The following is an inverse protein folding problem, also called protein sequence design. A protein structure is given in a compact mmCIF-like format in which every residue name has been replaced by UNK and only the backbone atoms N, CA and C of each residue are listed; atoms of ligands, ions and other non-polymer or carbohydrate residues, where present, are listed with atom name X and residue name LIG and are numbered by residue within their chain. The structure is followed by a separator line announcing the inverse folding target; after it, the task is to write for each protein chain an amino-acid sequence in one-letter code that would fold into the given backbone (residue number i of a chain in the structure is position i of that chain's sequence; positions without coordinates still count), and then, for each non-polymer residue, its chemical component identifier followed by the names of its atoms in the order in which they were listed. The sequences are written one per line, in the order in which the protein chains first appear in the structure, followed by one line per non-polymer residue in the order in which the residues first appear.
data_IF_507537156534
#
_entry.id   IF_507537156534
#
_cell.length_a   1.000
_cell.length_b   1.000
_cell.length_c   1.000
_cell.angle_alpha   90.00
_cell.angle_beta   90.00
_cell.angle_gamma   90.00
#
_symmetry.space_group_name_H-M   'P 1'
#
loop_
_entity.id
_entity.type
_entity.pdbx_description
1 polymer ?
#
# COMPACT_ATOMS: atom_id res chain seq x y z
N UNK A 1 -11.99 11.85 2.05
CA UNK A 1 -11.79 10.76 3.93
C UNK A 1 -13.03 9.69 3.40
N UNK A 2 -12.55 8.75 3.13
CA UNK A 2 -13.42 7.58 3.29
C UNK A 2 -12.61 6.87 4.73
N UNK A 3 -14.12 6.06 5.47
CA UNK A 3 -13.51 5.50 6.54
C UNK A 3 -12.62 5.55 7.62
N UNK A 4 -13.11 6.89 8.27
CA UNK A 4 -12.74 7.80 9.58
C UNK A 4 -12.82 6.52 10.71
N UNK A 5 -11.55 5.80 11.12
CA UNK A 5 -11.57 5.14 12.23
C UNK A 5 -11.22 5.55 13.18
N UNK A 6 -11.68 5.21 14.38
CA UNK A 6 -11.12 5.75 15.96
C UNK A 6 -10.50 4.38 16.37
N UNK A 7 -9.30 4.35 16.27
CA UNK A 7 -8.57 3.00 17.19
C UNK A 7 -8.14 3.01 18.74
N UNK A 8 -8.44 2.34 19.31
CA UNK A 8 -7.81 2.35 20.79
C UNK A 8 -6.97 1.49 20.90
N UNK A 9 -5.76 1.53 21.57
CA UNK A 9 -5.08 0.50 21.83
C UNK A 9 -5.65 -0.45 23.48
N UNK A 10 -5.87 0.54 24.09
CA UNK A 10 -6.58 -0.43 24.94
C UNK A 10 -7.56 0.07 25.48
N UNK A 11 -8.68 -0.18 24.40
CA UNK A 11 -9.91 0.11 25.40
C UNK A 11 -10.63 0.15 26.95
N UNK A 12 -10.57 -0.55 27.22
CA UNK A 12 -10.51 -1.30 28.94
C UNK A 12 -10.50 0.36 29.67
N UNK A 13 -9.37 0.99 29.41
CA UNK A 13 -8.76 2.34 30.26
C UNK A 13 -9.46 3.40 29.76
N UNK A 14 -10.97 3.31 29.07
CA UNK A 14 -12.10 4.37 28.70
C UNK A 14 -12.66 4.15 30.19
N UNK A 15 -12.66 2.74 31.20
CA UNK A 15 -13.63 2.81 31.67
C UNK A 15 -13.10 3.41 32.99
N UNK A 16 -11.48 4.10 33.11
CA UNK A 16 -10.94 4.83 33.78
C UNK A 16 -11.75 6.61 33.79
N UNK A 17 -12.45 6.50 32.56
CA UNK A 17 -13.73 7.87 33.04
C UNK A 17 -14.73 8.03 34.04
N UNK A 18 -15.20 6.73 34.47
CA UNK A 18 -16.24 6.16 35.26
C UNK A 18 -15.23 7.09 36.87
N UNK A 19 -14.29 6.72 37.00
CA UNK A 19 -13.91 6.93 38.67
C UNK A 19 -13.14 8.46 38.23
N UNK A 20 -12.84 8.92 37.46
CA UNK A 20 -12.35 10.46 37.02
C UNK A 20 -13.73 11.19 37.18
N UNK A 21 -14.74 10.98 36.37
CA UNK A 21 -16.32 11.59 36.63
C UNK A 21 -16.55 11.96 37.62
N UNK A 22 -16.53 10.51 38.99
CA UNK A 22 -16.58 10.44 39.96
C UNK A 22 -16.21 11.34 40.51
N UNK A 23 -14.93 11.46 40.62
CA UNK A 23 -14.18 12.19 41.69
C UNK A 23 -13.96 13.73 41.09
N UNK A 24 -14.54 14.12 39.53
CA UNK A 24 -14.64 15.71 39.61
C UNK A 24 -15.90 16.15 39.70
N UNK A 25 -16.82 15.40 39.54
CA UNK A 25 -18.06 15.44 40.11
C UNK A 25 -18.93 15.50 41.22
N UNK A 26 -18.76 14.73 42.21
CA UNK A 26 -18.52 14.25 43.78
C UNK A 26 -18.77 15.84 44.60
N UNK A 27 -17.47 16.25 44.23
CA UNK A 27 -17.16 17.35 45.21
C UNK A 27 -18.31 18.52 44.61
N UNK A 28 -18.29 18.77 43.08
CA UNK A 28 -18.78 19.96 42.70
C UNK A 28 -20.60 19.66 43.26
N UNK A 29 -21.18 18.78 43.14
CA UNK A 29 -22.38 18.69 44.03
C UNK A 29 -22.42 18.99 45.61
N UNK A 30 -21.37 18.08 46.39
CA UNK A 30 -21.54 17.96 47.31
C UNK A 30 -21.44 19.43 48.35
N UNK A 31 -21.25 20.56 47.39
CA UNK A 31 -21.09 21.92 47.50
C UNK A 31 -22.48 22.27 47.61
N UNK A 32 -22.98 23.52 49.01
CA UNK A 32 -24.04 24.02 49.14
C UNK A 32 -24.59 24.50 47.81
N UNK A 33 -25.70 24.83 47.49
CA UNK A 33 -26.27 25.67 46.09
C UNK A 33 -25.93 26.76 46.11
N UNK A 34 -25.99 27.46 46.87
CA UNK A 34 -24.91 29.28 47.29
C UNK A 34 -24.24 29.98 46.36
N UNK A 35 -23.40 28.19 46.45
CA UNK A 35 -21.61 28.39 45.74
C UNK A 35 -21.10 28.04 44.80
N UNK A 36 -22.56 27.07 43.83
CA UNK A 36 -22.26 26.20 42.43
C UNK A 36 -22.21 26.66 41.38
N UNK A 37 -22.19 27.83 41.31
CA UNK A 37 -22.28 28.74 39.90
C UNK A 37 -22.41 30.23 40.14
N UNK A 38 -20.88 30.28 40.78
CA UNK A 38 -19.61 31.08 40.58
C UNK A 38 -19.52 30.43 39.11
N UNK A 39 -19.35 31.44 38.02
CA UNK A 39 -18.29 31.86 37.11
C UNK A 39 -16.90 31.43 36.42
N UNK A 40 -16.10 31.59 37.93
CA UNK A 40 -14.79 31.08 37.90
C UNK A 40 -14.35 29.35 38.32
N UNK A 41 -15.53 28.92 39.08
CA UNK A 41 -15.66 27.41 39.83
C UNK A 41 -16.31 26.42 38.85
N UNK A 42 -17.50 26.96 37.83
CA UNK A 42 -17.75 26.15 36.49
C UNK A 42 -16.63 26.20 35.54
N UNK A 43 -16.30 27.18 35.38
CA UNK A 43 -14.89 26.99 34.57
C UNK A 43 -13.82 26.04 34.31
N UNK A 44 -13.25 26.06 36.31
CA UNK A 44 -12.28 25.21 36.80
C UNK A 44 -12.75 23.58 36.64
N UNK A 45 -14.16 23.44 36.67
CA UNK A 45 -14.47 22.17 36.68
C UNK A 45 -14.92 21.57 35.59
N UNK A 46 -15.35 22.70 34.46
CA UNK A 46 -15.26 22.00 33.38
C UNK A 46 -13.66 21.73 32.26
N UNK A 47 -12.72 22.62 32.91
CA UNK A 47 -11.45 22.40 32.32
C UNK A 47 -10.87 21.24 33.17
N UNK A 48 -10.88 20.89 34.03
CA UNK A 48 -10.55 19.88 34.91
C UNK A 48 -11.13 18.56 34.16
N UNK A 49 -12.14 18.47 34.33
CA UNK A 49 -13.16 17.14 32.95
C UNK A 49 -12.65 17.35 31.88
N UNK A 50 -12.18 18.29 31.20
CA UNK A 50 -11.91 18.46 29.88
C UNK A 50 -9.88 17.55 30.08
N UNK A 51 -9.25 17.94 30.84
CA UNK A 51 -8.25 17.74 30.98
C UNK A 51 -7.88 16.27 31.24
N UNK A 52 -9.04 15.57 32.27
CA UNK A 52 -9.40 14.08 32.77
C UNK A 52 -9.72 13.53 31.30
N UNK A 53 -10.69 13.68 30.35
CA UNK A 53 -11.10 13.26 29.13
C UNK A 53 -9.53 13.19 28.45
N UNK A 54 -9.35 14.09 27.68
CA UNK A 54 -7.68 14.33 27.38
C UNK A 54 -6.60 13.20 27.71
N UNK A 55 -6.72 13.31 29.13
CA UNK A 55 -5.37 12.32 29.48
C UNK A 55 -5.76 10.82 29.73
N UNK A 56 -7.16 10.20 30.04
CA UNK A 56 -7.76 9.15 29.86
C UNK A 56 -7.82 8.49 28.26
N UNK A 57 -8.10 9.49 27.32
CA UNK A 57 -7.74 9.19 25.91
C UNK A 57 -6.38 9.23 25.43
N UNK A 58 -5.39 9.49 25.74
CA UNK A 58 -4.36 9.59 25.73
C UNK A 58 -3.91 8.30 26.07
N UNK A 59 -4.14 7.71 27.63
CA UNK A 59 -3.56 6.68 28.15
C UNK A 59 -4.16 5.44 27.36
N UNK A 60 -5.75 5.64 26.78
CA UNK A 60 -6.25 4.54 26.13
C UNK A 60 -5.89 4.47 24.64
N UNK A 61 -4.58 5.12 24.41
CA UNK A 61 -4.15 5.01 23.08
C UNK A 61 -4.90 5.22 21.90
N UNK A 62 -5.18 6.66 21.63
CA UNK A 62 -6.41 6.96 20.80
C UNK A 62 -5.72 6.83 19.67
N UNK A 63 -5.77 6.63 18.63
CA UNK A 63 -5.15 6.46 17.10
C UNK A 63 -6.49 7.15 16.22
N UNK A 64 -6.31 7.63 15.73
CA UNK A 64 -6.83 8.31 14.12
C UNK A 64 -6.13 8.42 13.18
N UNK A 65 -6.94 7.22 12.47
CA UNK A 65 -6.61 6.39 11.32
C UNK A 65 -7.72 6.63 10.07
N UNK A 66 -6.86 7.20 8.80
CA UNK A 66 -8.12 7.82 7.86
C UNK A 66 -7.38 7.35 6.43
N UNK A 67 -8.44 6.60 5.47
CA UNK A 67 -7.84 5.91 4.13
C UNK A 67 -7.87 7.19 3.38
N UNK A 68 -6.89 6.97 2.53
CA UNK A 68 -6.85 8.31 1.39
C UNK A 68 -6.67 7.40 0.25
N UNK A 69 -7.78 7.01 -0.17
CA UNK A 69 -8.23 6.54 -2.13
C UNK A 69 -6.94 7.32 -2.50
N UNK A 70 -6.18 6.39 -3.05
CA UNK A 70 -4.69 7.27 -3.68
C UNK A 70 -5.42 7.03 -5.18
N UNK A 71 -5.59 8.59 -5.70
CA UNK A 71 -5.64 8.44 -7.53
C UNK A 71 -4.67 8.12 -7.90
N UNK A 72 -3.82 8.53 -7.96
CA UNK A 72 -2.48 7.99 -8.72
C UNK A 72 -1.64 6.62 -8.40
N UNK A 73 -2.50 5.51 -8.12
CA UNK A 73 -1.81 3.81 -8.29
C UNK A 73 -1.33 4.04 -9.58
N UNK A 74 -0.18 3.44 -9.36
CA UNK A 74 0.52 3.05 -10.82
C UNK A 74 1.66 1.99 -10.36
N UNK A 75 1.20 1.04 -11.77
CA UNK A 75 1.12 -0.74 -11.41
C UNK A 75 2.11 -0.84 -12.64
N UNK A 76 3.23 -1.42 -12.69
CA UNK A 76 4.15 -2.23 -13.81
C UNK A 76 4.26 -3.44 -13.87
N UNK A 77 3.77 -4.04 -14.66
CA UNK A 77 4.08 -5.52 -14.70
C UNK A 77 5.34 -5.86 -15.17
N UNK A 78 6.09 -6.39 -14.46
CA UNK A 78 7.76 -6.80 -15.47
C UNK A 78 7.88 -8.40 -15.38
N UNK A 79 7.79 -8.30 -17.10
CA UNK A 79 6.98 -9.57 -17.75
C UNK A 79 8.12 -10.54 -18.18
N UNK A 80 8.89 -11.72 -18.07
CA UNK A 80 10.04 -12.42 -18.29
C UNK A 80 9.51 -13.13 -19.99
N UNK A 81 10.24 -12.93 -20.82
CA UNK A 81 9.79 -13.77 -22.10
C UNK A 81 11.31 -14.05 -22.25
N UNK A 82 11.91 -14.62 -21.46
CA UNK A 82 12.96 -15.54 -22.27
C UNK A 82 12.37 -16.63 -22.61
N UNK A 83 13.88 -17.31 -23.73
CA UNK A 83 13.58 -18.67 -24.07
C UNK A 83 12.99 -20.04 -23.02
N UNK A 84 13.19 -20.31 -21.83
CA UNK A 84 13.02 -20.42 -20.71
C UNK A 84 11.24 -20.51 -20.44
N UNK A 85 10.83 -19.26 -20.72
CA UNK A 85 9.30 -19.23 -20.51
C UNK A 85 8.33 -19.07 -21.42
N UNK A 86 8.88 -19.50 -22.84
CA UNK A 86 8.22 -20.03 -23.91
C UNK A 86 6.62 -21.35 -23.47
N UNK A 87 7.03 -22.60 -22.91
CA UNK A 87 6.06 -23.20 -22.33
C UNK A 87 5.24 -22.70 -21.55
N UNK A 88 5.55 -21.42 -20.74
CA UNK A 88 4.58 -21.04 -19.92
C UNK A 88 3.53 -19.34 -20.43
N UNK A 89 3.94 -19.32 -21.87
CA UNK A 89 3.36 -17.78 -22.52
C UNK A 89 1.81 -18.13 -22.25
N UNK A 90 1.22 -18.81 -22.31
CA UNK A 90 -0.25 -18.80 -22.33
C UNK A 90 -0.34 -18.68 -20.98
N UNK A 91 -0.14 -19.03 -20.09
CA UNK A 91 -0.40 -18.80 -18.21
C UNK A 91 0.14 -17.25 -17.84
N UNK A 92 1.34 -16.88 -18.88
CA UNK A 92 1.72 -15.74 -18.21
C UNK A 92 0.89 -14.19 -19.21
N UNK A 93 0.33 -14.56 -20.29
CA UNK A 93 -0.58 -14.01 -20.79
C UNK A 93 -1.93 -13.69 -20.33
N UNK A 94 -2.59 -14.74 -20.06
CA UNK A 94 -3.39 -14.79 -19.19
C UNK A 94 -3.76 -14.08 -17.56
N UNK A 95 -2.28 -14.43 -17.57
CA UNK A 95 -2.23 -13.30 -15.79
C UNK A 95 -1.76 -11.91 -16.36
N UNK A 96 -1.17 -11.27 -17.22
CA UNK A 96 -1.43 -10.33 -17.51
C UNK A 96 -2.80 -9.48 -17.72
N UNK A 97 -3.52 -10.70 -18.54
CA UNK A 97 -4.17 -10.11 -18.79
C UNK A 97 -5.38 -9.84 -18.11
N UNK A 98 -5.74 -10.84 -16.54
CA UNK A 98 -6.20 -10.75 -15.34
C UNK A 98 -6.16 -9.48 -14.60
N UNK A 99 -4.74 -8.86 -14.39
CA UNK A 99 -4.06 -8.45 -13.71
C UNK A 99 -4.66 -6.97 -14.73
N UNK A 100 -5.12 -6.61 -15.69
CA UNK A 100 -4.97 -5.70 -16.55
C UNK A 100 -6.73 -5.87 -16.48
N UNK A 101 -7.87 -6.50 -16.70
CA UNK A 101 -8.85 -6.10 -16.44
C UNK A 101 -9.24 -6.20 -14.76
N UNK A 102 -9.17 -6.39 -13.94
CA UNK A 102 -8.43 -6.28 -12.59
C UNK A 102 -8.06 -4.71 -12.23
N UNK A 103 -7.64 -4.31 -12.66
CA UNK A 103 -6.98 -2.88 -12.53
C UNK A 103 -8.51 -2.21 -12.89
N UNK A 104 -8.92 -1.99 -11.57
CA UNK A 104 -10.03 -0.88 -11.90
C UNK A 104 -9.67 0.89 -12.44
N UNK A 105 -10.59 1.83 -13.13
CA UNK A 105 -9.91 2.74 -13.85
C UNK A 105 -9.24 3.47 -12.32
N UNK A 106 -8.97 3.57 -11.27
CA UNK A 106 -7.93 4.17 -10.98
C UNK A 106 -6.87 3.96 -10.50
N UNK A 107 -6.29 3.00 -11.26
CA UNK A 107 -4.98 2.27 -11.35
C UNK A 107 -4.25 2.41 -12.82
N UNK A 108 -3.17 3.40 -13.28
CA UNK A 108 -2.49 3.08 -14.13
C UNK A 108 -1.53 1.82 -14.06
N UNK A 109 -1.79 1.07 -15.29
CA UNK A 109 -1.12 -0.05 -15.89
C UNK A 109 -0.30 0.03 -16.51
N UNK A 110 0.81 -0.45 -16.31
CA UNK A 110 2.26 -0.42 -17.60
C UNK A 110 2.63 -2.12 -17.77
N UNK A 111 3.46 -2.67 -18.66
CA UNK A 111 3.87 -3.54 -18.97
C UNK A 111 5.14 -3.13 -19.63
N UNK A 112 6.62 -4.04 -19.20
CA UNK A 112 7.22 -3.96 -19.68
C UNK A 112 7.73 -5.63 -19.89
N UNK A 113 8.31 -5.62 -20.67
CA UNK A 113 8.79 -7.50 -21.22
C UNK A 113 10.57 -7.39 -20.90
N UNK A 114 10.76 -8.21 -20.63
CA UNK A 114 12.09 -8.22 -20.72
C UNK A 114 12.56 -9.83 -21.06
N UNK A 115 13.85 -10.06 -21.71
CA UNK A 115 14.98 -10.78 -21.63
C UNK A 115 16.43 -10.55 -21.04
N UNK A 116 17.31 -10.71 -22.60
CA UNK A 116 18.57 -10.19 -21.75
C UNK A 116 18.52 -8.04 -22.04
N UNK A 117 17.71 -7.90 -22.61
CA UNK A 117 16.94 -6.02 -22.67
C UNK A 117 15.82 -6.30 -22.48
N UNK A 118 15.26 -5.10 -22.52
CA UNK A 118 14.29 -4.40 -21.77
C UNK A 118 13.23 -3.69 -23.08
N UNK A 119 11.81 -3.75 -23.10
CA UNK A 119 11.39 -3.21 -23.47
C UNK A 119 9.96 -2.92 -23.03
N UNK A 120 9.82 -1.51 -23.16
CA UNK A 120 8.43 -0.92 -22.41
C UNK A 120 7.21 -0.96 -23.18
N UNK A 121 6.69 -2.65 -23.53
CA UNK A 121 5.38 -3.32 -24.35
C UNK A 121 4.16 -1.97 -24.04
N UNK A 122 3.74 -1.65 -22.84
CA UNK A 122 2.51 -0.73 -22.60
C UNK A 122 2.53 0.21 -21.66
N UNK A 123 3.01 1.62 -22.28
CA UNK A 123 3.17 2.73 -21.10
C UNK A 123 1.95 2.89 -20.23
N UNK A 124 2.02 3.25 -19.09
CA UNK A 124 1.74 3.77 -18.31
C UNK A 124 -0.05 4.39 -18.26
N UNK A 125 -1.22 3.54 -18.62
CA UNK A 125 -2.41 3.87 -19.34
C UNK A 125 -3.04 3.66 -18.03
N UNK A 126 -4.74 4.52 -18.02
CA UNK A 126 -5.71 4.03 -17.13
C UNK A 126 -6.57 3.59 -18.14
N UNK A 127 -6.53 3.25 -19.39
CA UNK A 127 -6.93 2.51 -20.68
C UNK A 127 -6.61 1.08 -20.39
N UNK A 128 -7.38 -0.09 -19.82
CA UNK A 128 -7.37 -1.22 -19.80
C UNK A 128 -7.33 -2.16 -20.84
N UNK A 129 -9.01 -1.27 -22.22
CA UNK A 129 -9.12 -2.22 -23.14
C UNK A 129 -7.60 -2.20 -23.93
N UNK A 130 -7.13 -0.86 -24.50
CA UNK A 130 -5.59 -0.57 -25.13
C UNK A 130 -4.30 -1.18 -24.89
N UNK A 131 -4.67 -1.01 -23.24
CA UNK A 131 -3.21 -1.49 -22.77
C UNK A 131 -3.02 -2.85 -23.41
N UNK A 132 -3.67 -4.04 -23.19
CA UNK A 132 -3.82 -5.56 -23.85
C UNK A 132 -3.15 -5.85 -24.76
N UNK A 133 -3.84 -5.06 -26.17
CA UNK A 133 -3.74 -5.13 -27.31
C UNK A 133 -2.56 -4.13 -28.03
N UNK A 134 -2.57 -3.24 -26.80
CA UNK A 134 -0.68 -3.12 -27.18
C UNK A 134 -0.01 -3.76 -26.74
N UNK A 135 0.40 -4.71 -25.63
CA UNK A 135 0.99 -5.76 -25.43
C UNK A 135 1.49 -7.08 -26.15
N UNK A 136 0.16 -7.29 -26.53
CA UNK A 136 0.02 -8.43 -27.48
C UNK A 136 0.90 -7.73 -29.20
N UNK A 137 0.82 -7.02 -29.60
CA UNK A 137 1.73 -5.82 -30.64
C UNK A 137 2.90 -5.10 -30.05
N UNK A 138 3.34 -5.60 -29.10
CA UNK A 138 4.69 -4.92 -28.58
C UNK A 138 5.80 -5.51 -29.16
N UNK A 139 7.16 -5.06 -29.45
CA UNK A 139 8.01 -5.58 -30.07
C UNK A 139 8.60 -6.15 -28.81
N UNK A 140 9.68 -7.43 -28.84
CA UNK A 140 9.50 -8.66 -28.04
C UNK A 140 11.30 -8.42 -27.90
N UNK A 141 11.93 -8.64 -26.64
CA UNK A 141 13.81 -8.31 -26.27
C UNK A 141 13.36 -9.49 -26.63
N UNK A 142 15.43 -8.98 -26.57
CA UNK A 142 15.89 -10.23 -26.83
C UNK A 142 15.95 -11.10 -25.77
N UNK A 143 15.91 -12.35 -26.20
CA UNK A 143 15.39 -13.72 -25.58
C UNK A 143 16.43 -14.63 -24.94
N UNK A 144 17.61 -14.13 -25.54
CA UNK A 144 18.93 -15.44 -25.20
C UNK A 144 19.36 -15.26 -24.09
N UNK A 145 18.83 -14.26 -22.91
CA UNK A 145 18.89 -14.49 -21.68
C UNK A 145 18.12 -13.69 -20.81
N UNK A 146 18.82 -13.82 -19.23
CA UNK A 146 17.01 -13.59 -18.28
C UNK A 146 18.00 -12.13 -17.27
N UNK A 147 17.95 -11.31 -17.37
CA UNK A 147 18.44 -9.93 -17.04
C UNK A 147 17.62 -9.15 -15.37
N UNK A 148 16.58 -9.75 -14.58
CA UNK A 148 16.18 -9.35 -13.87
C UNK A 148 16.22 -7.99 -13.43
N UNK A 149 17.51 -7.87 -12.82
CA UNK A 149 18.19 -7.05 -12.17
C UNK A 149 18.55 -5.44 -13.00
N UNK A 150 18.60 -5.34 -14.36
CA UNK A 150 18.47 -4.21 -15.15
C UNK A 150 16.96 -4.15 -15.46
N UNK A 151 16.09 -5.31 -15.70
CA UNK A 151 15.08 -4.88 -15.73
C UNK A 151 13.93 -4.16 -14.44
N UNK A 152 13.91 -4.32 -13.62
CA UNK A 152 13.56 -3.70 -12.27
C UNK A 152 14.18 -2.50 -12.11
N UNK A 153 15.48 -2.32 -12.58
CA UNK A 153 15.85 -0.59 -12.41
C UNK A 153 15.26 -0.02 -13.87
N UNK A 154 15.39 -0.54 -14.69
CA UNK A 154 14.39 0.09 -15.70
C UNK A 154 12.99 0.92 -15.55
N UNK A 155 12.17 -0.60 -15.09
CA UNK A 155 11.18 -0.09 -14.08
C UNK A 155 11.03 0.90 -13.75
N UNK A 156 12.02 0.91 -12.11
CA UNK A 156 12.27 1.80 -11.30
C UNK A 156 11.82 3.68 -11.76
N UNK A 157 12.22 3.50 -13.34
CA UNK A 157 12.84 4.98 -13.95
C UNK A 157 11.51 5.22 -14.82
N UNK A 158 10.31 4.57 -14.38
CA UNK A 158 9.39 4.32 -15.25
C UNK A 158 7.82 5.17 -14.55
N UNK A 159 8.13 4.99 -13.11
CA UNK A 159 7.27 5.75 -12.22
C UNK A 159 7.29 7.06 -12.15
N UNK A 160 6.15 7.98 -12.57
CA UNK A 160 5.85 9.25 -11.92
C UNK A 160 5.49 9.46 -10.43
N UNK A 161 5.00 8.31 -9.69
CA UNK A 161 4.07 8.50 -8.34
C UNK A 161 5.20 7.00 -7.35
N UNK A 162 6.37 7.34 -7.02
CA UNK A 162 7.13 6.27 -6.46
C UNK A 162 6.63 5.64 -5.04
N UNK A 163 6.23 6.66 -4.60
CA UNK A 163 5.41 6.14 -3.16
C UNK A 163 4.17 5.80 -2.83
N UNK A 164 3.75 5.30 -4.10
CA UNK A 164 2.16 4.81 -4.47
C UNK A 164 1.94 3.61 -5.33
N UNK A 165 3.52 3.39 -6.20
CA UNK A 165 3.61 2.39 -7.77
C UNK A 165 4.21 1.26 -6.75
N UNK A 166 3.69 0.41 -7.54
CA UNK A 166 3.78 -1.67 -7.62
C UNK A 166 4.68 -1.90 -8.65
N UNK A 167 5.57 -2.94 -8.13
CA UNK A 167 6.32 -3.94 -9.50
C UNK A 167 5.58 -4.83 -9.43
N UNK A 168 5.50 -6.02 -9.94
CA UNK A 168 4.69 -6.92 -10.32
C UNK A 168 5.45 -8.09 -11.07
N UNK A 169 6.70 -8.62 -10.50
CA UNK A 169 7.61 -9.04 -11.29
C UNK A 169 6.75 -10.61 -11.87
N UNK A 170 6.86 -11.09 -13.24
CA UNK A 170 6.28 -12.40 -13.69
C UNK A 170 7.85 -12.77 -14.25
N UNK A 171 7.79 -14.15 -13.62
CA UNK A 171 9.13 -14.77 -13.89
C UNK A 171 9.28 -16.34 -13.18
N UNK A 172 9.86 -17.23 -13.91
CA UNK A 172 10.06 -18.25 -13.30
C UNK A 172 11.18 -18.75 -12.55
N UNK A 173 11.64 -17.28 -12.11
CA UNK A 173 12.71 -17.51 -11.47
C UNK A 173 14.51 -17.81 -11.76
N UNK A 174 14.28 -18.11 -13.19
CA UNK A 174 15.93 -18.43 -13.29
C UNK A 174 16.53 -17.21 -13.49
N UNK A 175 17.31 -17.04 -12.96
CA UNK A 175 18.67 -15.36 -12.88
C UNK A 175 19.47 -16.27 -13.53
N UNK A 176 20.25 -15.66 -14.78
CA UNK A 176 21.06 -15.62 -15.77
C UNK A 176 22.10 -15.06 -14.72
N UNK A 177 22.01 -12.92 -14.93
CA UNK A 177 22.86 -12.65 -14.64
C UNK A 177 22.61 -11.75 -13.47
N UNK A 178 23.59 -11.03 -12.85
CA UNK A 178 23.37 -9.98 -11.50
C UNK A 178 22.18 -10.86 -10.60
N UNK A 179 22.25 -10.19 -9.03
CA UNK A 179 20.89 -10.40 -8.00
C UNK A 179 19.90 -9.88 -7.98
N UNK A 180 18.84 -9.89 -8.79
CA UNK A 180 17.90 -9.48 -8.59
C UNK A 180 17.31 -8.82 -6.69
N UNK A 181 18.15 -9.91 -5.86
CA UNK A 181 17.83 -9.11 -4.49
C UNK A 181 18.39 -7.44 -4.03
N UNK A 182 19.71 -7.61 -4.61
CA UNK A 182 20.21 -6.83 -4.41
C UNK A 182 19.33 -5.29 -4.99
N UNK A 183 18.55 -5.27 -6.20
CA UNK A 183 17.96 -3.97 -6.77
C UNK A 183 16.45 -4.01 -5.73
N UNK A 184 15.92 -5.32 -5.54
CA UNK A 184 14.63 -5.50 -5.03
C UNK A 184 14.44 -4.44 -3.53
N UNK A 185 15.99 -4.64 -2.88
CA UNK A 185 15.97 -3.91 -2.00
C UNK A 185 16.41 -2.36 -1.98
N UNK A 186 16.88 -1.75 -3.13
CA UNK A 186 17.03 -0.44 -3.37
C UNK A 186 15.83 0.10 -4.02
N UNK A 187 14.67 -0.41 -4.63
CA UNK A 187 13.21 -0.81 -5.07
C UNK A 187 12.56 -0.29 -3.81
N UNK A 188 12.61 -1.03 -2.48
CA UNK A 188 11.88 -0.85 -1.76
C UNK A 188 12.45 -0.15 -1.21
N UNK A 189 13.34 0.36 -0.96
CA UNK A 189 13.60 1.54 0.15
C UNK A 189 13.51 3.31 -0.84
N UNK A 190 13.38 2.59 -2.07
CA UNK A 190 12.68 4.10 -2.43
C UNK A 190 11.00 4.12 -2.39
N UNK A 191 10.48 3.44 -1.70
CA UNK A 191 8.66 3.26 -1.37
C UNK A 191 7.91 2.44 -2.48
N UNK A 192 8.37 1.91 -3.21
CA UNK A 192 8.39 1.02 -4.31
C UNK A 192 7.65 -0.44 -4.07
N UNK A 193 6.56 -1.19 -3.96
CA UNK A 193 6.70 -2.02 -3.43
C UNK A 193 6.83 -3.03 -4.66
N UNK A 194 7.29 -4.65 -4.27
CA UNK A 194 7.63 -5.16 -5.53
C UNK A 194 7.09 -6.76 -4.99
N UNK A 195 6.04 -7.00 -5.69
CA UNK A 195 5.52 -8.75 -6.02
C UNK A 195 6.21 -9.39 -7.06
N UNK A 196 5.88 -11.12 -6.55
CA UNK A 196 6.52 -11.71 -7.47
C UNK A 196 5.49 -12.47 -7.56
N UNK A 197 5.29 -13.02 -9.20
CA UNK A 197 4.93 -13.84 -9.95
C UNK A 197 5.05 -15.12 -10.32
N UNK A 198 5.20 -16.30 -9.60
CA UNK A 198 6.21 -17.72 -10.14
C UNK A 198 5.46 -18.55 -11.57
N UNK A 199 5.57 -18.51 -12.19
CA UNK A 199 4.91 -18.69 -13.56
C UNK A 199 5.40 -20.34 -13.57
N UNK A 200 5.87 -20.87 -12.78
CA UNK A 200 6.35 -22.22 -12.67
C UNK A 200 5.43 -23.17 -11.50
N UNK A 201 4.28 -23.28 -11.31
CA UNK A 201 3.33 -24.13 -10.41
C UNK A 201 4.01 -24.68 -9.28
N UNK A 202 5.22 -25.35 -9.99
CA UNK A 202 5.88 -26.59 -9.31
C UNK A 202 6.64 -25.64 -7.58
N UNK A 203 7.11 -24.40 -7.66
CA UNK A 203 8.28 -23.94 -6.78
C UNK A 203 7.42 -22.96 -6.34
N UNK A 204 6.23 -22.58 -6.45
CA UNK A 204 5.42 -21.71 -5.52
C UNK A 204 4.85 -22.00 -3.99
N UNK A 205 5.12 -23.11 -3.69
CA UNK A 205 4.92 -24.04 -2.59
C UNK A 205 6.29 -24.27 -1.52
N UNK A 206 7.49 -23.39 -2.09
CA UNK A 206 8.33 -23.71 -0.87
C UNK A 206 8.92 -22.57 -0.72
#
# INVERSE_FOLDING_TARGET
MKNFKIDFTNPWLLLLLIPAAFFTFLPYFRLAKKYRRTRNRVISVTLHAIIMVLSVCLLAGIGLSYDLPNANNELLLVVDVSYSGEKSQDVRDEFVRSVINEAGSGVKVGVVTFGYDQVYAVPLTANTDKAYNAYLHAEKPDTSASDIASALKYAQGLFNYPETAKIVLVSDGEETDNKAMSEIRAIAAAGIKVDTYCTNAEQADR
#
